data_IF_014239388875
#
_entry.id   IF_014239388875
#
_cell.length_a   1.000
_cell.length_b   1.000
_cell.length_c   1.000
_cell.angle_alpha   90.00
_cell.angle_beta   90.00
_cell.angle_gamma   90.00
#
_symmetry.space_group_name_H-M   'P 1'
#
loop_
_entity.id
_entity.type
_entity.pdbx_description
1 polymer ?
#
# COMPACT_ATOMS: atom_id res chain seq x y z
N UNK A 1 -26.28 -16.75 0.67
CA UNK A 1 -25.70 -15.56 -0.22
C UNK A 1 -26.18 -13.44 0.26
N UNK A 2 -27.40 -13.24 1.53
CA UNK A 2 -27.30 -12.65 2.59
C UNK A 2 -26.01 -12.36 2.98
N UNK A 3 -25.94 -13.68 3.95
CA UNK A 3 -24.84 -13.25 4.78
C UNK A 3 -23.29 -13.00 3.90
N UNK A 4 -23.26 -13.74 2.62
CA UNK A 4 -21.55 -13.41 2.50
C UNK A 4 -22.35 -11.96 1.82
N UNK A 5 -22.98 -11.15 1.41
CA UNK A 5 -23.21 -9.85 0.14
C UNK A 5 -23.30 -8.65 2.01
N UNK A 6 -23.91 -9.16 2.76
CA UNK A 6 -24.00 -8.12 4.07
C UNK A 6 -21.87 -8.45 4.66
N UNK A 7 -21.34 -9.16 4.88
CA UNK A 7 -20.13 -9.52 5.26
C UNK A 7 -18.91 -8.56 4.03
N UNK A 8 -19.02 -9.38 2.52
CA UNK A 8 -18.64 -8.13 1.91
C UNK A 8 -18.77 -6.62 2.23
N UNK A 9 -20.02 -6.49 2.23
CA UNK A 9 -20.65 -4.70 2.80
C UNK A 9 -19.45 -4.07 3.59
N UNK A 10 -19.58 -4.98 5.00
CA UNK A 10 -18.90 -4.55 6.34
C UNK A 10 -17.36 -4.40 6.10
N UNK A 11 -16.82 -4.79 4.98
CA UNK A 11 -15.83 -4.95 4.85
C UNK A 11 -14.83 -3.85 3.85
N UNK A 12 -16.05 -3.74 2.79
CA UNK A 12 -15.62 -2.29 2.06
C UNK A 12 -16.06 -0.87 2.49
N UNK A 13 -16.87 -0.80 3.67
CA UNK A 13 -17.40 0.19 4.48
C UNK A 13 -16.22 0.67 4.91
N UNK A 14 -14.94 -0.31 5.72
CA UNK A 14 -13.99 -0.41 6.32
C UNK A 14 -12.90 0.08 5.49
N UNK A 15 -12.92 -0.42 4.26
CA UNK A 15 -11.77 -0.35 3.16
C UNK A 15 -12.36 0.51 1.99
N UNK A 16 -12.32 2.09 2.37
CA UNK A 16 -13.10 2.80 1.12
C UNK A 16 -11.91 2.24 -0.48
N UNK A 17 -11.29 1.88 -0.13
CA UNK A 17 -10.16 1.69 -1.06
C UNK A 17 -10.26 0.33 -1.75
N UNK A 18 -11.08 -0.48 -1.60
CA UNK A 18 -11.56 -1.80 -2.00
C UNK A 18 -13.19 -1.77 -2.51
N UNK A 19 -13.83 -0.49 -2.42
CA UNK A 19 -15.17 -0.49 -2.95
C UNK A 19 -15.27 -1.42 -4.46
N UNK A 20 -16.57 -2.50 -4.49
CA UNK A 20 -16.52 -3.15 -5.32
C UNK A 20 -15.54 -4.20 -5.69
N UNK A 21 -14.56 -4.32 -5.04
CA UNK A 21 -13.36 -5.08 -5.51
C UNK A 21 -13.69 -6.21 -5.04
N UNK A 22 -14.08 -6.79 -4.49
CA UNK A 22 -14.44 -8.16 -3.97
C UNK A 22 -15.58 -8.74 -5.21
N UNK A 23 -16.53 -7.80 -5.36
CA UNK A 23 -17.15 -8.20 -6.66
C UNK A 23 -16.54 -8.84 -8.45
N UNK A 24 -15.84 -7.73 -8.25
CA UNK A 24 -15.31 -7.46 -9.75
C UNK A 24 -13.88 -8.71 -9.82
N UNK A 25 -13.61 -9.02 -8.56
CA UNK A 25 -12.47 -10.46 -8.28
C UNK A 25 -13.20 -11.95 -8.78
N UNK A 26 -14.63 -11.72 -7.97
CA UNK A 26 -15.29 -12.73 -7.45
C UNK A 26 -16.04 -13.11 -9.36
N UNK A 27 -16.37 -11.95 -10.11
CA UNK A 27 -16.49 -11.96 -11.03
C UNK A 27 -15.84 -12.51 -12.33
N UNK A 28 -14.64 -11.74 -12.67
CA UNK A 28 -13.28 -12.03 -13.03
C UNK A 28 -12.90 -13.54 -12.71
N UNK A 29 -12.72 -14.05 -11.69
CA UNK A 29 -12.07 -15.62 -11.29
C UNK A 29 -13.67 -16.64 -11.82
N UNK A 30 -14.74 -16.20 -11.44
CA UNK A 30 -15.80 -16.79 -12.10
C UNK A 30 -15.66 -16.90 -13.46
N UNK A 31 -15.84 -15.91 -14.38
CA UNK A 31 -15.45 -15.81 -15.60
C UNK A 31 -14.16 -16.24 -16.38
N UNK A 32 -13.06 -16.70 -15.29
CA UNK A 32 -11.72 -17.32 -15.74
C UNK A 32 -11.95 -18.92 -15.81
N UNK A 33 -12.91 -19.32 -14.66
CA UNK A 33 -13.21 -20.75 -14.22
C UNK A 33 -14.17 -21.25 -15.63
N UNK A 34 -15.16 -19.96 -16.06
CA UNK A 34 -15.84 -20.67 -17.30
C UNK A 34 -15.00 -20.96 -18.79
N UNK A 35 -14.26 -19.93 -18.81
CA UNK A 35 -13.24 -20.04 -20.01
C UNK A 35 -11.95 -21.78 -19.52
N UNK A 36 -11.92 -21.79 -18.54
CA UNK A 36 -11.01 -23.07 -18.58
C UNK A 36 -12.74 -24.18 -18.75
N UNK A 37 -13.43 -24.09 -18.37
CA UNK A 37 -14.05 -25.08 -18.41
C UNK A 37 -14.62 -25.25 -20.26
N UNK A 38 -14.36 -24.37 -20.71
CA UNK A 38 -14.75 -24.40 -22.42
C UNK A 38 -13.33 -24.70 -23.51
N UNK A 39 -12.05 -24.73 -22.10
CA UNK A 39 -10.60 -24.96 -23.05
C UNK A 39 -10.64 -26.27 -24.05
N UNK A 40 -10.35 -26.31 -24.90
CA UNK A 40 -10.39 -27.15 -26.04
C UNK A 40 -8.96 -27.67 -26.37
N UNK A 41 -7.94 -27.00 -25.65
CA UNK A 41 -6.75 -26.99 -25.58
C UNK A 41 -5.53 -26.45 -24.68
N UNK A 42 -4.16 -27.12 -24.69
CA UNK A 42 -3.57 -26.59 -23.55
C UNK A 42 -3.77 -27.30 -21.96
N UNK A 43 -3.20 -26.69 -20.98
CA UNK A 43 -2.81 -27.54 -19.87
C UNK A 43 -3.70 -28.13 -19.01
N UNK A 44 -5.30 -27.16 -18.91
CA UNK A 44 -6.45 -27.35 -18.50
C UNK A 44 -7.29 -28.04 -19.45
N UNK A 45 -7.06 -28.44 -20.90
CA UNK A 45 -7.97 -29.09 -21.66
C UNK A 45 -8.94 -30.44 -20.94
N UNK A 46 -10.23 -30.66 -20.67
CA UNK A 46 -11.01 -30.89 -19.91
C UNK A 46 -11.65 -31.64 -18.61
N UNK A 47 -10.65 -29.52 -18.20
CA UNK A 47 -11.12 -29.92 -17.15
C UNK A 47 -12.58 -28.84 -17.01
N UNK A 48 -12.96 -29.42 -16.04
CA UNK A 48 -14.36 -29.25 -16.06
C UNK A 48 -15.17 -28.61 -14.19
N UNK A 49 -16.16 -27.70 -14.25
CA UNK A 49 -16.76 -26.93 -12.81
C UNK A 49 -17.85 -27.88 -12.62
N UNK A 50 -18.53 -28.25 -11.60
CA UNK A 50 -19.94 -28.31 -11.53
C UNK A 50 -20.55 -27.00 -10.95
N UNK A 51 -21.56 -26.87 -10.97
CA UNK A 51 -22.67 -25.26 -10.43
C UNK A 51 -21.99 -25.31 -9.15
N UNK A 52 -21.66 -26.56 -8.06
CA UNK A 52 -21.55 -26.13 -6.65
C UNK A 52 -19.92 -25.75 -6.91
N UNK A 53 -19.47 -25.79 -7.49
CA UNK A 53 -17.68 -25.48 -7.67
C UNK A 53 -17.87 -24.44 -8.21
N UNK A 54 -18.36 -24.19 -8.76
CA UNK A 54 -18.58 -22.35 -9.56
C UNK A 54 -19.17 -21.48 -8.41
N UNK A 55 -19.81 -21.91 -7.85
CA UNK A 55 -20.60 -21.41 -5.81
C UNK A 55 -19.27 -21.15 -5.15
N UNK A 56 -18.57 -22.43 -5.08
CA UNK A 56 -17.11 -22.12 -4.20
C UNK A 56 -16.32 -20.88 -4.65
N UNK A 57 -16.18 -21.17 -5.59
CA UNK A 57 -15.17 -20.28 -6.23
C UNK A 57 -15.48 -18.67 -6.15
N UNK A 58 -17.09 -18.39 -6.44
CA UNK A 58 -17.64 -17.32 -6.19
C UNK A 58 -17.14 -16.84 -4.82
N UNK A 59 -17.61 -17.48 -4.00
CA UNK A 59 -18.06 -17.39 -2.72
C UNK A 59 -16.81 -17.27 -2.08
N UNK A 60 -15.52 -18.06 -2.46
CA UNK A 60 -14.65 -17.48 -1.98
C UNK A 60 -13.87 -16.14 -2.19
N UNK A 61 -13.75 -16.04 -3.51
CA UNK A 61 -13.72 -14.88 -4.13
C UNK A 61 -14.34 -13.81 -3.39
N UNK A 62 -15.44 -13.81 -3.23
CA UNK A 62 -15.97 -12.57 -2.53
C UNK A 62 -15.58 -12.48 -1.46
N UNK A 63 -15.11 -13.70 -0.02
CA UNK A 63 -14.80 -13.35 1.47
C UNK A 63 -13.41 -13.30 1.12
N UNK A 64 -12.61 -13.42 0.21
CA UNK A 64 -10.92 -13.48 0.43
C UNK A 64 -10.37 -12.39 1.68
N UNK A 65 -10.55 -11.31 1.39
CA UNK A 65 -10.31 -10.26 2.11
C UNK A 65 -11.04 -9.88 3.38
N UNK A 66 -11.77 -11.52 3.61
CA UNK A 66 -12.87 -10.59 5.23
C UNK A 66 -12.11 -10.58 6.10
N UNK A 67 -10.93 -11.01 6.14
CA UNK A 67 -10.22 -11.11 7.50
C UNK A 67 -9.37 -9.69 7.64
N UNK A 68 -8.89 -8.42 6.86
CA UNK A 68 -9.16 -7.43 6.76
C UNK A 68 -9.79 -6.28 7.90
N UNK A 69 -11.07 -7.23 8.47
CA UNK A 69 -11.98 -6.88 9.44
C UNK A 69 -10.83 -6.90 10.99
N UNK A 70 -10.03 -7.66 11.25
CA UNK A 70 -9.31 -7.86 11.97
C UNK A 70 -7.82 -7.34 12.17
N UNK A 71 -7.57 -6.39 10.86
CA UNK A 71 -6.29 -4.87 11.22
C UNK A 71 -6.41 -3.65 11.77
N UNK A 72 -5.85 -3.04 11.65
CA UNK A 72 -6.12 -2.32 12.14
C UNK A 72 -6.16 -0.65 11.21
N UNK A 73 -7.23 -0.11 11.60
CA UNK A 73 -7.69 0.70 10.53
C UNK A 73 -6.27 1.80 9.93
N UNK A 74 -6.00 2.33 10.96
CA UNK A 74 -4.99 3.15 10.73
C UNK A 74 -3.82 2.27 9.86
N UNK A 75 -3.76 1.02 9.96
CA UNK A 75 -2.64 0.73 9.00
C UNK A 75 -3.31 0.43 7.80
N UNK A 76 -4.23 -0.01 7.64
CA UNK A 76 -5.01 -0.65 6.54
C UNK A 76 -5.13 1.16 5.75
N UNK A 77 -5.81 1.96 6.00
CA UNK A 77 -5.24 3.06 5.25
C UNK A 77 -4.29 4.00 4.77
N UNK A 78 -3.43 3.36 5.63
CA UNK A 78 -1.88 4.39 5.09
C UNK A 78 -1.47 4.05 3.76
N UNK A 79 -1.39 5.99 3.54
CA UNK A 79 -1.25 6.23 2.19
C UNK A 79 -0.02 6.74 2.06
N UNK A 80 0.65 7.21 3.32
CA UNK A 80 1.76 7.73 3.52
C UNK A 80 3.07 6.84 4.35
N UNK A 81 4.36 7.22 4.57
CA UNK A 81 5.37 6.05 5.33
C UNK A 81 4.89 6.83 7.19
N UNK A 82 4.77 8.35 6.86
CA UNK A 82 4.01 8.87 7.99
C UNK A 82 2.84 9.18 8.37
N UNK A 83 2.90 9.19 9.63
CA UNK A 83 0.98 9.27 10.07
C UNK A 83 0.66 10.06 9.50
N UNK A 84 -0.87 11.35 9.53
CA UNK A 84 -0.54 12.36 9.33
C UNK A 84 0.02 13.21 10.50
N UNK A 85 -0.63 12.43 11.86
CA UNK A 85 -0.03 13.27 12.80
C UNK A 85 1.81 13.36 13.49
N UNK A 86 2.06 12.81 12.75
CA UNK A 86 3.72 12.64 12.74
C UNK A 86 4.53 13.43 11.74
N UNK A 87 3.85 13.75 10.99
CA UNK A 87 4.39 14.80 9.92
C UNK A 87 3.75 15.86 10.16
N UNK A 88 2.52 16.40 10.38
CA UNK A 88 2.34 17.87 11.64
C UNK A 88 2.96 17.75 12.50
N UNK A 89 3.51 16.74 13.62
CA UNK A 89 4.89 17.79 14.51
C UNK A 89 6.10 17.49 14.15
N UNK A 90 6.44 16.81 12.97
CA UNK A 90 7.54 17.62 12.53
C UNK A 90 7.59 18.72 11.94
N UNK A 91 6.36 19.47 10.85
CA UNK A 91 6.34 20.64 10.34
C UNK A 91 6.67 22.05 11.87
N UNK A 92 5.81 21.39 12.90
CA UNK A 92 5.70 22.12 14.05
C UNK A 92 7.04 21.84 14.44
N UNK A 93 7.96 21.13 14.21
CA UNK A 93 9.27 21.36 14.71
C UNK A 93 10.22 22.64 14.13
N UNK A 94 9.83 21.94 12.80
CA UNK A 94 10.42 23.46 11.75
C UNK A 94 9.92 24.61 12.12
N UNK A 95 8.91 24.69 12.24
CA UNK A 95 8.63 26.11 12.62
C UNK A 95 9.23 26.43 13.65
N UNK A 96 9.64 25.99 14.88
CA UNK A 96 9.87 26.13 15.85
C UNK A 96 11.93 26.51 15.65
N UNK A 97 12.43 25.86 14.64
CA UNK A 97 13.90 25.90 14.49
C UNK A 97 14.07 27.47 13.54
N UNK A 98 12.56 27.70 12.64
CA UNK A 98 12.56 28.88 11.72
C UNK A 98 12.15 30.29 12.76
N UNK A 99 11.35 30.35 13.55
CA UNK A 99 11.32 31.07 14.85
C UNK A 99 12.90 31.65 15.36
N UNK A 100 13.63 30.25 15.55
CA UNK A 100 14.98 30.27 16.23
C UNK A 100 15.61 31.10 15.64
N UNK A 101 15.85 30.51 14.23
CA UNK A 101 16.78 31.45 13.55
C UNK A 101 16.53 33.04 13.62
N UNK A 102 15.27 33.12 13.23
CA UNK A 102 15.00 34.31 13.34
C UNK A 102 15.33 35.00 14.90
N UNK A 103 14.82 34.79 15.40
CA UNK A 103 15.36 35.53 16.86
C UNK A 103 16.72 35.36 16.80
N UNK A 104 17.69 34.86 16.49
CA UNK A 104 18.99 34.69 16.93
C UNK A 104 19.48 35.59 15.38
N UNK A 105 18.88 35.94 14.52
CA UNK A 105 19.36 36.77 13.97
C UNK A 105 19.18 38.73 14.16
N UNK A 106 17.76 38.44 14.54
CA UNK A 106 17.27 39.95 15.48
C UNK A 106 18.43 40.02 16.55
N UNK A 107 18.71 39.23 17.69
CA UNK A 107 19.86 39.35 18.69
C UNK A 107 21.11 39.85 17.91
N UNK A 108 21.45 39.29 17.35
CA UNK A 108 22.84 39.43 16.80
C UNK A 108 22.53 40.67 15.73
N UNK A 109 21.83 41.21 15.23
CA UNK A 109 21.50 42.73 14.84
C UNK A 109 21.76 43.70 15.46
N UNK A 110 21.24 43.10 17.01
CA UNK A 110 20.91 44.14 17.94
C UNK A 110 22.05 44.51 18.87
N UNK A 111 22.82 43.14 18.76
CA UNK A 111 23.91 43.60 19.54
C UNK A 111 25.40 44.33 18.54
N UNK A 112 24.97 43.92 17.15
CA UNK A 112 26.44 44.65 16.37
C UNK A 112 25.72 46.20 16.43
N UNK A 113 24.38 46.48 16.52
CA UNK A 113 24.31 48.09 16.38
C UNK A 113 24.21 48.27 17.54
N UNK A 114 24.50 47.97 19.04
CA UNK A 114 24.67 48.51 19.90
C UNK A 114 26.04 48.96 20.34
N UNK A 115 26.67 47.78 19.72
CA UNK A 115 28.56 47.85 19.69
C UNK A 115 29.03 48.76 18.44
N UNK A 116 28.59 48.94 17.87
CA UNK A 116 29.28 49.55 16.41
C UNK A 116 28.47 50.92 16.08
N UNK A 117 27.28 51.03 16.68
CA UNK A 117 26.06 52.14 15.90
C UNK A 117 25.81 51.93 14.62
N UNK A 118 24.55 53.32 14.35
CA UNK A 118 23.74 52.96 13.49
C UNK A 118 24.48 53.12 11.88
N UNK A 119 25.39 53.78 11.65
CA UNK A 119 26.32 53.39 10.31
C UNK A 119 26.71 52.78 9.82
N UNK A 120 27.45 52.38 10.82
CA UNK A 120 27.91 50.50 10.84
C UNK A 120 27.32 49.76 10.56
N UNK A 121 26.06 49.30 11.34
CA UNK A 121 25.18 48.58 11.31
C UNK A 121 24.48 48.54 9.87
N UNK A 122 24.02 49.69 9.10
CA UNK A 122 23.18 49.97 7.78
C UNK A 122 24.86 49.42 7.17
N UNK A 123 25.60 49.59 7.04
CA UNK A 123 26.41 49.01 6.15
C UNK A 123 26.59 47.25 6.22
N UNK A 124 26.45 46.74 7.02
CA UNK A 124 26.54 45.07 7.44
C UNK A 124 25.08 44.59 7.33
N UNK A 125 23.83 45.10 7.53
CA UNK A 125 22.56 44.74 7.42
C UNK A 125 22.36 43.78 6.19
N UNK A 126 22.89 43.94 4.85
CA UNK A 126 22.67 43.05 3.99
C UNK A 126 23.36 41.55 4.28
N UNK A 127 24.60 41.75 4.71
CA UNK A 127 25.28 40.35 5.12
C UNK A 127 24.40 39.57 6.16
N UNK A 128 23.70 39.89 7.42
CA UNK A 128 22.97 39.76 8.57
C UNK A 128 21.54 38.71 7.75
N UNK A 129 20.98 39.93 7.16
CA UNK A 129 20.17 39.41 6.03
C UNK A 129 20.18 38.30 5.17
N UNK A 130 20.90 38.07 4.22
CA UNK A 130 21.63 37.20 3.43
C UNK A 130 21.89 36.16 4.50
N UNK A 131 22.68 35.97 5.31
CA UNK A 131 22.81 35.14 6.00
C UNK A 131 21.86 34.12 6.82
N UNK A 132 20.80 34.87 7.37
CA UNK A 132 19.69 34.65 7.88
C UNK A 132 18.53 34.02 6.76
N UNK A 133 18.74 34.42 5.34
CA UNK A 133 18.06 33.82 4.30
C UNK A 133 18.75 32.43 3.51
N UNK A 134 19.88 32.21 3.66
CA UNK A 134 20.52 30.87 3.29
C UNK A 134 20.31 29.91 4.29
N UNK A 135 20.05 30.76 6.15
CA UNK A 135 19.96 29.37 6.89
C UNK A 135 18.47 29.13 6.41
N UNK A 136 17.44 29.56 6.20
CA UNK A 136 16.30 30.06 6.13
C UNK A 136 15.62 29.10 4.34
N UNK A 137 16.33 29.43 3.19
CA UNK A 137 16.59 28.30 2.39
C UNK A 137 17.10 26.82 2.54
N UNK A 138 18.25 26.38 3.47
CA UNK A 138 18.40 25.48 3.71
C UNK A 138 17.38 24.46 4.15
N UNK A 139 17.03 25.34 5.41
CA UNK A 139 15.82 24.95 6.16
C UNK A 139 14.48 24.53 5.33
N UNK A 140 13.61 24.91 4.62
CA UNK A 140 13.01 24.62 3.87
C UNK A 140 13.18 23.27 2.37
N UNK A 141 14.88 23.46 2.50
CA UNK A 141 15.07 22.12 1.30
C UNK A 141 15.31 20.98 2.16
N UNK A 142 15.61 21.17 3.36
CA UNK A 142 15.39 20.09 4.76
C UNK A 142 13.58 19.29 4.88
N UNK A 143 12.71 20.32 4.65
CA UNK A 143 11.86 20.05 4.87
C UNK A 143 10.83 19.48 3.41
N UNK A 144 11.48 19.84 2.29
CA UNK A 144 10.83 19.97 1.22
C UNK A 144 11.54 18.00 1.09
N UNK A 145 12.78 17.93 1.72
CA UNK A 145 13.23 16.14 1.24
C UNK A 145 12.39 15.43 2.53
N UNK A 146 11.93 15.76 3.49
CA UNK A 146 11.10 14.99 4.17
C UNK A 146 9.98 14.94 3.58
N UNK A 147 8.78 15.73 3.23
CA UNK A 147 7.76 15.90 2.26
C UNK A 147 7.98 14.55 1.13
N UNK A 148 8.25 14.82 0.25
CA UNK A 148 9.37 13.78 -0.45
C UNK A 148 9.46 12.54 -0.21
N UNK A 149 10.44 12.31 0.69
CA UNK A 149 10.64 10.81 1.11
C UNK A 149 9.65 10.52 2.23
N UNK A 150 8.41 11.18 2.67
CA UNK A 150 6.96 10.46 3.03
C UNK A 150 6.49 9.77 1.37
N UNK A 151 6.64 9.90 0.64
CA UNK A 151 6.04 9.48 -0.43
C UNK A 151 6.22 8.05 -0.44
N UNK A 152 5.40 6.82 -0.87
CA UNK A 152 4.88 5.72 -0.98
C UNK A 152 6.17 4.93 -2.19
N UNK A 153 6.93 6.30 -2.45
CA UNK A 153 7.20 5.78 -3.75
C UNK A 153 8.55 5.39 -3.77
N UNK A 154 9.44 4.76 -4.84
CA UNK A 154 11.11 4.28 -4.74
C UNK A 154 12.06 4.94 -3.97
N UNK A 155 12.66 5.23 -2.71
CA UNK A 155 13.51 6.23 -2.95
C UNK A 155 15.07 5.98 -3.20
N UNK A 156 15.40 6.76 -4.58
CA UNK A 156 16.40 6.95 -5.01
C UNK A 156 17.83 7.07 -3.56
N UNK A 157 19.02 6.90 -4.21
CA UNK A 157 20.03 6.21 -2.85
C UNK A 157 20.47 7.54 -2.29
N UNK A 158 20.79 8.70 -2.90
CA UNK A 158 21.36 9.75 -2.47
C UNK A 158 20.40 10.43 -1.50
N UNK A 159 18.85 10.26 -1.17
CA UNK A 159 17.79 10.72 -0.36
C UNK A 159 18.42 10.11 1.28
N UNK A 160 18.51 9.20 1.44
CA UNK A 160 19.23 8.54 2.59
C UNK A 160 19.70 9.50 3.39
N UNK A 161 21.05 9.56 2.60
CA UNK A 161 22.05 10.81 3.00
C UNK A 161 21.38 11.88 3.35
N UNK A 162 20.81 12.37 2.82
CA UNK A 162 19.60 14.03 3.03
C UNK A 162 19.34 13.59 4.65
N UNK A 163 18.60 12.45 4.38
CA UNK A 163 17.57 12.45 6.28
C UNK A 163 18.44 11.71 6.99
N UNK A 164 19.66 11.28 6.89
CA UNK A 164 20.50 10.95 7.91
C UNK A 164 21.19 13.07 8.25
N UNK A 165 21.37 13.49 7.30
CA UNK A 165 21.66 15.23 8.07
C UNK A 165 20.81 15.46 8.57
N UNK A 166 19.29 16.22 8.34
CA UNK A 166 18.31 15.81 9.04
C UNK A 166 18.00 15.37 10.40
N UNK A 167 18.49 13.94 10.59
CA UNK A 167 18.46 14.11 11.75
C UNK A 167 19.58 13.98 12.46
N UNK A 168 20.54 14.96 12.57
CA UNK A 168 21.41 15.52 13.03
C UNK A 168 21.02 16.85 13.64
N UNK A 169 19.79 17.36 12.58
CA UNK A 169 19.10 18.67 13.14
C UNK A 169 18.81 18.26 14.74
N UNK A 170 19.10 19.86 15.22
CA UNK A 170 18.25 19.66 16.87
C UNK A 170 17.27 20.73 16.93
N UNK A 171 16.78 21.25 17.46
CA UNK A 171 15.77 22.35 18.33
C UNK A 171 15.66 22.27 19.62
N UNK A 172 15.52 23.44 20.34
CA UNK A 172 15.21 23.94 21.92
C UNK A 172 13.92 23.38 22.29
N UNK A 173 13.52 22.29 23.02
CA UNK A 173 12.07 22.10 23.74
C UNK A 173 11.49 23.47 24.31
N UNK A 174 10.49 23.55 25.10
CA UNK A 174 9.85 24.32 26.25
C UNK A 174 10.53 24.31 27.12
N UNK A 175 11.84 23.32 27.53
CA UNK A 175 12.67 22.87 28.94
C UNK A 175 13.50 23.81 28.28
N UNK A 176 14.44 23.77 27.85
CA UNK A 176 15.52 24.95 27.05
C UNK A 176 16.39 22.91 26.93
N UNK A 177 16.07 21.82 26.44
CA UNK A 177 16.48 21.07 25.87
C UNK A 177 16.66 20.68 24.43
N UNK A 178 18.03 20.49 23.93
CA UNK A 178 18.37 20.12 22.39
C UNK A 178 17.75 18.54 22.02
N UNK A 179 16.44 18.63 21.02
CA UNK A 179 15.72 17.56 20.46
C UNK A 179 16.30 17.69 18.74
N UNK A 180 16.37 16.24 19.29
CA UNK A 180 16.80 16.24 17.60
C UNK A 180 15.09 16.08 16.87
N UNK A 181 15.43 16.87 15.66
CA UNK A 181 14.15 17.24 14.41
C UNK A 181 13.34 15.80 14.26
N UNK A 182 14.25 15.27 13.80
CA UNK A 182 13.62 13.57 13.56
C UNK A 182 13.47 12.60 14.84
N UNK A 183 12.82 11.79 15.96
CA UNK A 183 13.17 10.70 15.79
C UNK A 183 13.55 9.73 15.18
N UNK A 184 14.02 8.75 16.15
CA UNK A 184 14.62 7.55 15.19
C UNK A 184 13.55 6.52 14.58
N UNK A 185 12.09 6.94 14.87
CA UNK A 185 11.04 5.98 14.31
C UNK A 185 10.89 6.36 13.03
N UNK A 186 10.36 7.97 13.30
CA UNK A 186 10.40 8.92 11.70
C UNK A 186 11.31 8.66 11.09
N UNK A 187 13.13 8.47 11.43
CA UNK A 187 13.47 8.13 10.37
C UNK A 187 13.44 6.77 9.44
N UNK A 188 12.90 5.60 10.62
CA UNK A 188 12.97 4.16 10.02
C UNK A 188 11.95 4.17 9.44
N UNK A 189 10.90 5.10 9.31
CA UNK A 189 9.67 5.08 8.52
C UNK A 189 10.16 5.98 6.98
N UNK A 190 10.94 6.90 7.39
CA UNK A 190 11.33 7.73 6.35
C UNK A 190 12.42 6.98 4.98
N UNK A 191 13.01 6.35 5.63
CA UNK A 191 13.70 5.28 5.34
C UNK A 191 13.15 3.76 4.64
N UNK A 192 11.89 3.37 4.27
CA UNK A 192 11.24 3.01 3.97
C UNK A 192 11.53 2.92 2.66
N UNK A 193 12.34 1.67 1.43
CA UNK A 193 12.67 2.30 0.06
C UNK A 193 11.62 2.07 -0.85
N UNK A 194 10.39 1.07 -0.60
CA UNK A 194 9.03 0.95 -1.45
C UNK A 194 7.89 0.52 -0.21
N UNK A 195 7.11 1.68 -0.70
CA UNK A 195 6.06 1.66 -0.21
C UNK A 195 5.65 2.25 1.41
N UNK A 196 4.77 1.92 1.99
CA UNK A 196 4.59 3.09 2.59
C UNK A 196 4.35 2.56 4.49
N UNK A 197 4.58 1.11 4.30
CA UNK A 197 4.35 0.05 5.66
C UNK A 197 5.89 -0.15 6.04
N UNK A 198 5.68 -0.01 7.40
CA UNK A 198 7.20 -0.91 7.55
C UNK A 198 6.97 -2.47 8.36
N UNK A 199 7.85 -3.32 8.67
CA UNK A 199 8.03 -4.53 8.82
C UNK A 199 6.78 -4.81 9.80
N UNK A 200 6.49 -4.07 10.50
CA UNK A 200 5.48 -4.93 11.05
C UNK A 200 4.36 -4.76 11.06
N UNK A 201 3.99 -3.51 10.52
CA UNK A 201 2.74 -2.96 9.63
C UNK A 201 2.47 -3.99 8.56
N UNK A 202 3.17 -4.25 8.03
CA UNK A 202 3.47 -5.36 6.77
C UNK A 202 2.87 -6.74 6.74
N UNK A 203 3.61 -7.26 8.34
CA UNK A 203 3.07 -8.29 9.11
C UNK A 203 1.35 -8.21 9.12
N UNK A 204 1.13 -6.96 9.65
CA UNK A 204 -0.41 -6.73 10.17
C UNK A 204 -1.42 -6.97 9.05
N UNK A 205 -0.66 -6.20 7.99
CA UNK A 205 -1.71 -6.28 6.46
C UNK A 205 -1.80 -7.99 6.00
N UNK A 206 -0.71 -8.57 5.98
CA UNK A 206 -0.54 -10.04 5.46
C UNK A 206 -1.16 -11.00 6.49
N UNK A 207 -1.83 -10.68 7.99
CA UNK A 207 -2.25 -11.33 8.86
C UNK A 207 -4.02 -11.13 8.62
N UNK A 208 -4.68 -10.55 7.72
CA UNK A 208 -6.09 -11.15 6.69
C UNK A 208 -6.41 -12.11 6.41
N UNK A 209 -4.61 -12.63 5.61
CA UNK A 209 -5.20 -14.21 5.37
C UNK A 209 -5.85 -15.17 6.49
N UNK A 210 -4.90 -15.17 7.34
CA UNK A 210 -5.33 -15.51 8.71
C UNK A 210 -6.80 -15.74 9.23
N UNK A 211 -6.97 -14.02 9.69
CA UNK A 211 -7.85 -13.87 10.07
C UNK A 211 -9.37 -14.31 9.35
N UNK A 212 -8.95 -14.31 7.84
CA UNK A 212 -10.43 -15.11 6.92
C UNK A 212 -10.60 -16.21 6.84
N UNK A 213 -8.85 -16.78 7.10
CA UNK A 213 -9.08 -18.27 7.37
C UNK A 213 -9.73 -19.16 8.17
N UNK A 214 -9.62 -17.77 9.84
CA UNK A 214 -10.28 -18.62 11.08
C UNK A 214 -11.30 -18.43 11.10
N UNK A 215 -12.10 -16.91 10.26
CA UNK A 215 -13.32 -16.87 10.06
C UNK A 215 -14.07 -17.43 9.10
N UNK A 216 -13.82 -17.74 8.07
CA UNK A 216 -14.41 -18.72 7.13
C UNK A 216 -14.51 -20.69 7.78
N UNK A 217 -13.36 -20.66 8.63
CA UNK A 217 -13.61 -22.24 9.14
C UNK A 217 -15.01 -22.20 10.15
N UNK A 218 -15.22 -21.30 11.24
CA UNK A 218 -16.19 -21.08 11.72
C UNK A 218 -17.50 -20.98 10.99
N UNK A 219 -17.89 -21.05 9.67
CA UNK A 219 -19.05 -21.59 9.17
C UNK A 219 -19.27 -22.62 9.07
N UNK A 220 -21.04 -23.26 9.21
CA UNK A 220 -20.91 -24.72 9.23
C UNK A 220 -21.32 -24.71 7.61
N UNK A 221 -20.54 -24.55 6.58
CA UNK A 221 -20.63 -24.66 5.34
C UNK A 221 -21.05 -26.01 4.93
N UNK A 222 -22.07 -25.79 3.83
CA UNK A 222 -22.68 -27.53 3.28
C UNK A 222 -21.52 -27.76 2.50
N UNK A 223 -21.92 -29.21 2.43
CA UNK A 223 -20.90 -30.34 1.68
C UNK A 223 -20.39 -29.52 0.35
N UNK A 224 -21.46 -28.88 -0.50
CA UNK A 224 -20.87 -28.81 -1.75
C UNK A 224 -19.84 -27.37 -1.46
N UNK A 225 -19.84 -26.54 -0.39
CA UNK A 225 -19.37 -25.50 -0.22
C UNK A 225 -18.16 -25.36 1.01
N UNK A 226 -17.68 -26.80 0.99
CA UNK A 226 -16.71 -26.95 2.27
C UNK A 226 -14.88 -26.70 1.92
N UNK A 227 -14.86 -26.33 0.44
CA UNK A 227 -13.63 -25.82 0.40
C UNK A 227 -13.68 -24.25 0.04
N UNK A 228 -14.28 -23.27 0.59
CA UNK A 228 -14.30 -22.14 0.55
C UNK A 228 -13.19 -21.77 1.08
N UNK A 229 -12.86 -21.89 2.56
CA UNK A 229 -11.74 -21.23 3.44
C UNK A 229 -9.98 -21.47 2.61
N UNK A 230 -10.35 -23.22 2.01
CA UNK A 230 -8.90 -23.70 1.42
C UNK A 230 -9.06 -22.80 0.07
N UNK A 231 -9.79 -22.46 -0.68
CA UNK A 231 -9.77 -21.71 -1.63
C UNK A 231 -9.36 -20.17 -1.22
N UNK A 232 -9.88 -20.07 -0.45
CA UNK A 232 -9.37 -18.16 -0.11
C UNK A 232 -8.12 -18.02 0.97
N UNK A 233 -7.55 -18.94 1.31
CA UNK A 233 -6.45 -19.04 2.13
C UNK A 233 -5.19 -18.80 1.44
N UNK A 234 -4.86 -18.96 0.26
CA UNK A 234 -3.58 -19.23 -0.45
C UNK A 234 -3.62 -17.73 -1.63
N UNK A 235 -4.47 -16.46 -1.64
CA UNK A 235 -4.48 -15.69 -2.80
C UNK A 235 -3.42 -14.82 -2.70
N UNK A 236 -2.74 -15.07 -1.36
CA UNK A 236 -1.76 -14.09 -1.66
C UNK A 236 -0.10 -15.28 -1.78
N UNK A 237 -0.38 -16.53 -1.80
CA UNK A 237 0.52 -17.67 -2.34
C UNK A 237 1.21 -17.21 -4.07
N UNK A 238 2.62 -17.37 -4.03
CA UNK A 238 3.22 -17.67 -5.32
C UNK A 238 3.50 -19.05 -5.25
N UNK A 239 3.62 -19.70 -7.01
CA UNK A 239 3.55 -20.73 -7.09
C UNK A 239 5.46 -20.96 -6.89
N UNK A 240 6.26 -19.88 -7.18
CA UNK A 240 7.52 -20.43 -6.49
C UNK A 240 7.75 -20.27 -5.11
N UNK A 241 6.25 -20.49 -3.97
CA UNK A 241 6.53 -20.26 -2.80
C UNK A 241 7.57 -19.14 -2.29
N UNK A 242 6.95 -18.24 -2.85
CA UNK A 242 7.46 -16.75 -2.15
C UNK A 242 6.45 -16.15 -1.51
N UNK A 243 5.23 -16.57 -1.71
CA UNK A 243 3.90 -15.94 -1.81
C UNK A 243 3.83 -16.26 0.02
N UNK A 244 2.60 -15.33 0.68
CA UNK A 244 2.50 -15.54 2.27
C UNK A 244 1.22 -15.98 2.17
N UNK A 245 0.77 -16.25 3.55
CA UNK A 245 1.41 -16.44 4.82
C UNK A 245 1.85 -17.92 5.29
N UNK A 246 1.65 -19.21 4.37
CA UNK A 246 2.21 -20.22 4.37
C UNK A 246 3.40 -20.81 3.66
N UNK A 247 3.68 -20.02 2.51
CA UNK A 247 4.68 -20.49 1.61
C UNK A 247 4.48 -21.36 0.61
N UNK A 248 3.52 -22.00 0.26
CA UNK A 248 3.15 -22.95 -0.43
C UNK A 248 3.73 -23.29 -1.54
N UNK A 249 3.84 -24.22 -1.98
CA UNK A 249 4.17 -24.47 -3.69
C UNK A 249 3.28 -24.79 -4.20
N UNK A 250 3.96 -24.84 -5.47
CA UNK A 250 2.55 -24.86 -6.74
C UNK A 250 1.80 -25.91 -6.75
N UNK A 251 1.81 -27.12 -5.90
CA UNK A 251 1.37 -27.91 -5.93
C UNK A 251 0.31 -28.14 -4.94
N UNK A 252 0.48 -27.31 -3.88
CA UNK A 252 -0.48 -27.25 -2.58
C UNK A 252 -1.42 -26.38 -2.72
N UNK A 253 -1.36 -25.24 -3.92
CA UNK A 253 -2.36 -24.40 -4.66
C UNK A 253 -3.24 -24.80 -5.42
N UNK A 254 -4.73 -24.67 -4.98
CA UNK A 254 -5.49 -24.97 -5.78
C UNK A 254 -5.63 -24.50 -6.92
N UNK A 255 -6.19 -24.86 -7.82
CA UNK A 255 -6.81 -24.16 -9.11
C UNK A 255 -7.28 -23.17 -9.01
N UNK A 256 -8.53 -23.27 -8.32
CA UNK A 256 -9.67 -22.14 -7.87
C UNK A 256 -8.83 -20.79 -7.15
N UNK A 257 -7.60 -20.99 -6.22
CA UNK A 257 -6.89 -20.03 -6.10
C UNK A 257 -5.97 -19.41 -6.83
N UNK A 258 -6.01 -20.67 -7.69
CA UNK A 258 -4.62 -19.54 -9.01
C UNK A 258 -5.52 -18.41 -9.73
N UNK A 259 -6.14 -19.07 -9.96
CA UNK A 259 -7.34 -18.36 -11.05
C UNK A 259 -8.04 -16.88 -10.07
N UNK A 260 -8.20 -16.98 -8.83
CA UNK A 260 -8.66 -15.76 -8.30
C UNK A 260 -7.22 -15.12 -7.81
N UNK A 261 -6.22 -15.35 -7.34
CA UNK A 261 -4.90 -14.90 -7.51
C UNK A 261 -4.55 -13.71 -8.68
N UNK A 262 -4.30 -14.38 -10.00
CA UNK A 262 -4.99 -13.79 -11.01
C UNK A 262 -5.92 -11.99 -11.17
N UNK A 263 -6.64 -12.57 -11.07
CA UNK A 263 -7.89 -11.94 -10.81
C UNK A 263 -7.97 -10.59 -10.06
N UNK A 264 -7.65 -11.22 -8.43
CA UNK A 264 -7.13 -10.18 -7.47
C UNK A 264 -6.15 -9.10 -7.86
N UNK A 265 -4.89 -9.84 -8.95
CA UNK A 265 -4.06 -8.62 -8.83
C UNK A 265 -4.31 -7.84 -9.74
N UNK A 266 -5.09 -8.52 -10.77
CA UNK A 266 -5.58 -7.33 -11.90
C UNK A 266 -5.89 -6.47 -11.67
N UNK A 267 -7.54 -6.50 -10.34
CA UNK A 267 -8.18 -5.65 -9.85
C UNK A 267 -7.41 -4.67 -9.52
N UNK A 268 -6.78 -5.32 -8.25
CA UNK A 268 -5.38 -4.39 -7.75
C UNK A 268 -4.75 -3.77 -8.51
N UNK A 269 -4.61 -3.82 -9.58
CA UNK A 269 -3.86 -2.29 -10.67
C UNK A 269 -4.76 -1.97 -11.51
N UNK A 270 -5.81 -2.23 -12.19
CA UNK A 270 -7.02 -1.69 -12.79
C UNK A 270 -7.72 -1.07 -12.45
N UNK A 271 -8.06 -0.82 -11.02
CA UNK A 271 -9.08 0.10 -10.44
C UNK A 271 -8.67 1.26 -10.00
N UNK A 272 -9.68 2.17 -10.43
CA UNK A 272 -9.14 3.40 -10.15
C UNK A 272 -9.61 3.83 -8.73
N UNK A 273 -10.34 3.04 -8.03
CA UNK A 273 -10.85 3.15 -7.08
C UNK A 273 -10.07 3.55 -5.74
N UNK A 274 -8.88 3.51 -6.36
CA UNK A 274 -7.47 3.49 -4.79
C UNK A 274 -7.66 4.91 -4.72
N UNK A 275 -7.74 5.60 -4.00
CA UNK A 275 -7.39 7.31 -3.44
C UNK A 275 -6.25 7.62 -3.36
N UNK A 276 -4.64 6.32 -3.11
CA UNK A 276 -3.79 6.51 -2.90
C UNK A 276 -2.96 5.83 -4.60
N UNK A 277 -3.18 4.75 -5.21
CA UNK A 277 -2.61 4.55 -6.42
C UNK A 277 -3.32 4.78 -7.78
N UNK A 278 -2.79 5.27 -8.50
CA UNK A 278 -3.06 5.52 -9.78
C UNK A 278 -3.40 4.17 -10.37
N UNK A 279 -4.68 4.47 -10.77
CA UNK A 279 -5.05 3.03 -11.84
C UNK A 279 -3.74 2.90 -13.35
N UNK A 280 -3.64 1.27 -13.42
CA UNK A 280 -2.64 1.32 -14.31
C UNK A 280 -3.71 1.19 -15.68
N UNK A 281 -3.16 1.05 -17.21
CA UNK A 281 -4.14 0.92 -18.32
C UNK A 281 -4.66 -0.72 -18.21
N UNK A 282 -5.11 -1.23 -18.61
CA UNK A 282 -5.59 -2.57 -19.16
C UNK A 282 -4.43 -3.24 -19.76
N UNK A 283 -3.35 -2.88 -20.63
CA UNK A 283 -2.59 -3.30 -21.28
C UNK A 283 -1.53 -3.31 -20.02
N UNK A 284 -0.92 -2.14 -19.77
CA UNK A 284 -0.04 -1.73 -18.15
C UNK A 284 -0.41 -3.15 -16.89
N UNK A 285 -1.29 -3.73 -16.51
CA UNK A 285 -1.94 -4.82 -15.98
C UNK A 285 -1.40 -5.82 -16.65
N UNK A 286 -1.83 -6.51 -17.78
CA UNK A 286 -1.51 -7.56 -18.76
C UNK A 286 0.04 -7.46 -18.35
N UNK A 287 0.70 -6.69 -18.71
CA UNK A 287 2.15 -6.75 -18.74
C UNK A 287 2.79 -6.95 -17.65
N UNK A 288 2.43 -6.48 -16.07
CA UNK A 288 2.88 -6.87 -15.01
C UNK A 288 2.36 -7.93 -14.35
N UNK A 289 1.42 -8.70 -15.11
CA UNK A 289 0.86 -10.12 -14.79
C UNK A 289 1.99 -10.94 -15.49
N UNK A 290 2.09 -10.66 -16.88
CA UNK A 290 2.98 -11.28 -17.50
C UNK A 290 4.43 -11.68 -17.15
N UNK A 291 5.03 -10.41 -16.44
CA UNK A 291 5.95 -10.70 -15.48
C UNK A 291 6.15 -11.21 -14.48
N UNK A 292 5.15 -11.29 -14.05
CA UNK A 292 5.11 -12.35 -12.94
C UNK A 292 5.03 -13.83 -13.18
N UNK A 293 4.33 -13.97 -14.13
CA UNK A 293 4.32 -15.68 -15.34
C UNK A 293 5.51 -15.59 -15.40
N UNK A 294 6.51 -15.00 -15.68
CA UNK A 294 7.77 -15.40 -16.25
C UNK A 294 8.90 -15.23 -14.98
N UNK A 295 8.25 -14.86 -13.39
CA UNK A 295 9.12 -14.57 -12.65
C UNK A 295 8.60 -16.42 -11.49
N UNK A 296 7.59 -17.35 -12.42
CA UNK A 296 7.36 -18.29 -11.23
C UNK A 296 6.38 -17.97 -10.73
N UNK A 297 5.78 -16.99 -10.72
CA UNK A 297 4.93 -16.01 -9.06
C UNK A 297 3.46 -16.86 -9.32
N UNK A 298 2.76 -16.50 -10.67
CA UNK A 298 1.46 -17.21 -11.40
C UNK A 298 1.45 -18.36 -12.55
N UNK A 299 0.19 -18.90 -12.72
CA UNK A 299 0.13 -19.56 -13.83
C UNK A 299 -0.19 -19.41 -14.86
N UNK A 300 1.01 -19.59 -15.97
CA UNK A 300 1.02 -18.95 -17.16
C UNK A 300 0.03 -19.80 -18.04
N UNK A 301 -0.66 -20.83 -17.96
CA UNK A 301 -1.56 -21.35 -18.90
C UNK A 301 -2.75 -21.09 -18.14
N UNK A 302 -2.87 -20.51 -16.73
CA UNK A 302 -4.11 -19.71 -16.23
C UNK A 302 -4.52 -18.79 -17.08
N UNK A 303 -3.02 -17.71 -17.32
CA UNK A 303 -2.57 -16.72 -17.40
C UNK A 303 -3.39 -16.36 -18.72
N UNK A 304 -2.69 -17.20 -20.09
CA UNK A 304 -3.04 -17.47 -21.52
C UNK A 304 -4.58 -17.49 -21.36
N UNK A 305 -5.06 -18.23 -21.13
CA UNK A 305 -7.00 -18.52 -21.07
C UNK A 305 -7.35 -16.99 -20.29
N UNK A 306 -6.61 -16.50 -19.28
CA UNK A 306 -7.24 -14.83 -19.10
C UNK A 306 -7.20 -13.73 -20.31
N UNK A 307 -5.75 -14.02 -21.01
CA UNK A 307 -6.19 -13.06 -21.83
C UNK A 307 -6.53 -13.52 -23.45
N UNK A 308 -6.30 -14.74 -23.89
CA UNK A 308 -6.88 -15.13 -24.99
C UNK A 308 -8.65 -15.11 -24.87
N UNK A 309 -9.66 -15.79 -23.67
CA UNK A 309 -10.89 -15.18 -23.80
C UNK A 309 -11.13 -13.54 -22.99
N UNK A 310 -9.96 -12.75 -23.05
CA UNK A 310 -10.14 -11.39 -22.61
C UNK A 310 -11.20 -11.28 -21.38
N UNK A 311 -11.11 -12.08 -20.38
CA UNK A 311 -11.78 -11.84 -19.21
C UNK A 311 -11.61 -10.71 -18.92
N UNK A 312 -10.89 -9.75 -19.02
CA UNK A 312 -10.43 -8.36 -18.75
C UNK A 312 -11.93 -7.29 -19.02
N UNK A 313 -12.69 -8.01 -20.19
CA UNK A 313 -13.19 -7.12 -20.94
C UNK A 313 -14.47 -7.17 -19.59
N UNK A 314 -14.61 -7.98 -19.26
CA UNK A 314 -15.90 -8.23 -18.07
C UNK A 314 -15.68 -7.73 -17.14
N UNK A 315 -14.60 -7.24 -16.48
CA UNK A 315 -14.27 -6.06 -15.58
C UNK A 315 -15.07 -4.90 -14.95
N UNK A 316 -15.41 -4.18 -16.40
CA UNK A 316 -16.32 -3.06 -16.03
C UNK A 316 -17.83 -3.40 -16.00
N UNK A 317 -18.17 -4.58 -16.38
CA UNK A 317 -19.65 -5.15 -16.01
C UNK A 317 -20.06 -5.06 -14.76
N UNK A 318 -21.23 -3.84 -14.19
CA UNK A 318 -21.75 -3.38 -13.10
C UNK A 318 -22.35 -5.51 -12.46
N UNK A 319 -22.35 -5.75 -11.53
CA UNK A 319 -23.19 -7.19 -10.71
C UNK A 319 -24.44 -7.09 -11.28
N UNK A 320 -25.06 -7.97 -12.32
CA UNK A 320 -26.32 -8.60 -12.66
C UNK A 320 -26.52 -8.74 -10.94
N UNK A 321 -27.93 -8.45 -10.68
CA UNK A 321 -28.53 -8.41 -9.53
C UNK A 321 -29.35 -9.98 -10.14
N UNK A 322 -28.92 -11.12 -9.37
CA UNK A 322 -29.85 -12.36 -9.52
C UNK A 322 -30.50 -12.34 -8.25
#
# INVERSE_FOLDING_TARGET
EGFVRAAVTAIETRDPATSGHSFRVANLTVALAEAVDRAESGPYQGVSFSRDQMREIRYASLLHDFGKVGVREEVLVKAKKLYPAQLEIIKQRFGLVRRTLENESLKSKLDYLLKNGREEFLSAQNVFNSKLEDQLNELDEHAHAILWANEPTVLPEGNFDRLLQIANLHYEDMEGKQRPILSQEEIQMLSIRKGSLDEEERLQIESHVLHTVSFLQQIPWTNELRNIPEIARGHHEKLNGTGYPYRLSAQEIPMQTRMMTISDIFDALAAADRPYKKAVSVEKALEILEQSVEDGELDGGLFDIFVSARIFDRWKVEPRAY
#
